data_IF_630446554431
#
_entry.id   IF_630446554431
#
_cell.length_a   1.000
_cell.length_b   1.000
_cell.length_c   1.000
_cell.angle_alpha   90.00
_cell.angle_beta   90.00
_cell.angle_gamma   90.00
#
_symmetry.space_group_name_H-M   'P 1'
#
loop_
_entity.id
_entity.type
_entity.pdbx_description
1 polymer ?
#
# COMPACT_ATOMS: atom_id res chain seq x y z
N UNK A 1 24.16 28.37 58.31
CA UNK A 1 22.76 28.54 58.57
C UNK A 1 22.43 28.81 57.24
N UNK A 2 21.19 27.46 57.23
CA UNK A 2 20.09 27.76 56.07
C UNK A 2 20.83 27.07 54.77
N UNK A 3 20.13 25.87 54.51
CA UNK A 3 20.11 25.57 53.20
C UNK A 3 18.74 25.71 52.46
N UNK A 4 18.80 25.61 50.93
CA UNK A 4 17.26 25.98 50.49
C UNK A 4 17.59 24.87 49.47
N UNK A 5 16.35 23.77 49.81
CA UNK A 5 16.72 22.54 48.73
C UNK A 5 15.65 22.89 47.53
N UNK A 6 15.03 22.65 46.55
CA UNK A 6 14.67 22.53 45.37
C UNK A 6 14.66 21.22 44.87
N UNK A 7 13.70 21.02 44.96
CA UNK A 7 12.81 19.39 44.53
C UNK A 7 12.93 19.00 43.32
N UNK A 8 13.70 17.89 42.56
CA UNK A 8 13.82 17.24 41.51
C UNK A 8 12.04 16.85 41.46
N UNK A 9 11.73 17.19 40.71
CA UNK A 9 10.63 16.38 40.54
C UNK A 9 10.79 15.31 38.73
N UNK A 10 10.87 14.44 39.24
CA UNK A 10 11.45 13.54 38.23
C UNK A 10 10.67 13.04 37.29
N UNK A 11 11.26 13.51 36.26
CA UNK A 11 10.88 12.63 34.69
C UNK A 11 11.53 11.52 34.69
N UNK A 12 10.35 10.67 34.57
CA UNK A 12 10.46 9.10 34.49
C UNK A 12 11.17 9.23 32.69
N UNK A 13 12.34 9.08 32.73
CA UNK A 13 12.77 8.21 31.30
C UNK A 13 12.52 7.08 30.95
N UNK A 14 12.29 6.82 29.71
CA UNK A 14 12.75 4.80 29.19
C UNK A 14 14.13 5.13 28.17
N UNK A 15 14.41 5.29 28.90
CA UNK A 15 15.88 5.14 28.41
C UNK A 15 16.18 2.89 28.80
N UNK A 16 16.59 2.48 27.70
CA UNK A 16 16.57 1.23 27.29
C UNK A 16 17.30 0.29 28.62
N UNK A 17 16.66 -0.63 29.04
CA UNK A 17 17.50 -1.93 29.16
C UNK A 17 16.46 -3.13 29.03
N UNK A 18 17.12 -4.35 28.30
CA UNK A 18 16.96 -5.59 27.83
C UNK A 18 15.83 -6.99 29.27
N UNK A 19 15.34 -7.48 28.63
CA UNK A 19 14.76 -8.93 28.81
C UNK A 19 15.17 -9.94 27.40
N UNK A 20 15.94 -10.60 27.66
CA UNK A 20 16.31 -11.91 27.01
C UNK A 20 15.82 -12.74 27.66
N UNK A 21 14.17 -13.03 26.87
CA UNK A 21 14.02 -14.33 26.57
C UNK A 21 12.82 -14.71 25.27
N UNK A 22 13.70 -15.67 24.85
CA UNK A 22 13.63 -16.12 23.37
C UNK A 22 12.27 -16.58 22.94
N UNK A 23 12.06 -16.31 21.92
CA UNK A 23 10.53 -16.59 20.98
C UNK A 23 10.55 -15.51 19.28
N UNK A 24 10.51 -16.37 18.60
CA UNK A 24 10.63 -15.95 16.97
C UNK A 24 11.43 -15.03 16.90
N UNK A 25 12.71 -15.40 16.31
CA UNK A 25 13.59 -14.52 15.11
C UNK A 25 12.47 -13.58 13.99
N UNK A 26 13.35 -12.50 13.94
CA UNK A 26 12.33 -11.67 12.65
C UNK A 26 12.03 -13.20 11.57
N UNK A 27 11.11 -13.06 11.15
CA UNK A 27 10.80 -13.54 9.53
C UNK A 27 11.18 -12.47 8.61
N UNK A 28 12.66 -12.57 8.71
CA UNK A 28 13.36 -12.36 7.69
C UNK A 28 12.64 -12.83 6.29
N UNK A 29 12.37 -11.91 5.47
CA UNK A 29 11.91 -12.55 3.95
C UNK A 29 12.70 -13.65 3.27
N UNK A 30 13.39 -14.64 3.97
CA UNK A 30 14.22 -15.54 3.68
C UNK A 30 13.55 -16.55 2.51
N UNK A 31 14.03 -16.20 1.19
CA UNK A 31 13.58 -17.21 0.08
C UNK A 31 14.61 -18.14 0.28
N UNK A 32 14.30 -19.47 0.49
CA UNK A 32 14.80 -20.84 1.13
C UNK A 32 15.40 -21.21 -0.20
N UNK A 33 15.51 -20.99 -1.43
CA UNK A 33 16.12 -21.21 -2.83
C UNK A 33 17.32 -20.82 -3.13
N UNK A 34 17.78 -21.39 -4.22
CA UNK A 34 18.99 -20.88 -4.61
C UNK A 34 18.59 -19.05 -5.21
N UNK A 35 19.10 -18.09 -5.03
CA UNK A 35 19.40 -17.01 -5.17
C UNK A 35 19.56 -16.88 -6.92
N UNK A 36 18.76 -16.42 -7.76
CA UNK A 36 18.78 -15.84 -8.88
C UNK A 36 19.78 -14.65 -9.31
N UNK A 37 20.76 -14.48 -9.71
CA UNK A 37 21.41 -13.17 -9.70
C UNK A 37 20.90 -12.34 -10.61
N UNK A 38 21.08 -11.10 -10.36
CA UNK A 38 20.99 -9.81 -11.34
C UNK A 38 21.58 -10.14 -12.42
N UNK A 39 20.90 -9.96 -13.75
CA UNK A 39 21.75 -10.12 -15.04
C UNK A 39 21.15 -11.74 -15.76
N UNK A 40 20.41 -12.82 -15.08
CA UNK A 40 19.31 -13.81 -15.37
C UNK A 40 18.44 -13.39 -16.32
N UNK A 41 17.95 -14.15 -16.99
CA UNK A 41 16.65 -14.01 -17.76
C UNK A 41 15.62 -14.01 -16.99
N UNK A 42 14.93 -13.63 -16.24
CA UNK A 42 13.99 -14.10 -14.90
C UNK A 42 12.29 -14.66 -15.62
N UNK A 43 12.04 -13.69 -17.02
CA UNK A 43 11.29 -14.37 -17.84
C UNK A 43 11.52 -15.86 -18.34
N UNK A 44 12.75 -16.47 -18.83
CA UNK A 44 12.63 -17.85 -18.87
C UNK A 44 12.74 -18.84 -18.02
N UNK A 45 13.04 -17.68 -16.43
CA UNK A 45 12.59 -18.81 -15.42
C UNK A 45 11.88 -18.73 -15.23
N UNK A 46 10.93 -17.88 -15.08
CA UNK A 46 9.37 -17.97 -15.08
C UNK A 46 8.37 -18.92 -15.72
N UNK A 47 8.91 -18.34 -17.22
CA UNK A 47 8.13 -19.46 -18.02
C UNK A 47 8.66 -21.05 -17.96
N UNK A 48 9.82 -21.62 -17.34
CA UNK A 48 10.18 -23.17 -16.88
C UNK A 48 9.63 -23.24 -15.32
N UNK A 49 9.24 -22.40 -14.80
CA UNK A 49 8.95 -22.44 -13.16
C UNK A 49 7.56 -23.46 -12.94
N UNK A 50 7.08 -24.85 -12.10
CA UNK A 50 6.47 -25.16 -11.76
C UNK A 50 4.93 -23.92 -11.46
N UNK A 51 3.98 -24.83 -11.04
CA UNK A 51 2.70 -23.87 -10.16
C UNK A 51 3.19 -24.52 -8.75
N UNK A 52 3.39 -22.90 -8.31
CA UNK A 52 3.66 -22.89 -7.03
C UNK A 52 5.10 -22.44 -6.57
N UNK A 53 6.14 -22.66 -7.56
CA UNK A 53 7.62 -22.72 -7.53
C UNK A 53 7.60 -21.08 -6.70
N UNK A 54 8.97 -20.85 -5.92
CA UNK A 54 9.12 -19.76 -5.32
C UNK A 54 10.66 -19.59 -5.82
N UNK A 55 11.10 -18.53 -6.86
CA UNK A 55 11.86 -17.75 -7.62
C UNK A 55 12.60 -16.86 -6.51
N UNK A 56 13.84 -16.86 -5.85
CA UNK A 56 14.76 -16.15 -4.84
C UNK A 56 15.37 -15.51 -5.89
N UNK A 57 15.58 -14.02 -5.83
CA UNK A 57 16.00 -12.99 -6.63
C UNK A 57 17.17 -12.35 -5.69
N UNK A 58 18.24 -12.30 -5.86
CA UNK A 58 19.21 -11.70 -5.15
C UNK A 58 19.38 -10.69 -5.53
N UNK A 59 20.09 -9.36 -4.40
CA UNK A 59 19.96 -8.00 -4.13
C UNK A 59 20.34 -7.49 -6.11
N UNK A 60 19.94 -6.64 -6.54
CA UNK A 60 20.29 -5.93 -7.79
C UNK A 60 18.77 -5.60 -8.68
N UNK A 61 19.29 -5.31 -10.10
CA UNK A 61 18.48 -5.05 -10.80
C UNK A 61 18.17 -5.70 -12.21
N UNK A 62 16.57 -6.36 -11.92
CA UNK A 62 15.99 -7.07 -13.00
C UNK A 62 15.31 -6.41 -14.51
N UNK A 63 15.79 -6.70 -15.55
CA UNK A 63 15.54 -5.91 -16.47
C UNK A 63 13.86 -6.69 -16.66
N UNK A 64 12.63 -5.48 -17.01
CA UNK A 64 11.42 -4.95 -17.13
C UNK A 64 10.89 -5.35 -18.38
N UNK A 65 9.55 -5.82 -19.09
CA UNK A 65 8.63 -6.48 -18.27
C UNK A 65 8.99 -8.05 -17.78
N UNK A 66 8.44 -8.13 -17.07
CA UNK A 66 8.12 -9.35 -16.11
C UNK A 66 7.04 -9.85 -15.98
N UNK A 67 6.32 -10.85 -16.94
CA UNK A 67 5.21 -11.77 -17.58
C UNK A 67 4.72 -13.27 -16.30
N UNK A 68 3.80 -12.96 -15.63
CA UNK A 68 3.88 -13.73 -14.87
C UNK A 68 2.37 -14.67 -15.07
N UNK A 69 2.08 -15.89 -15.47
CA UNK A 69 0.74 -16.60 -16.30
C UNK A 69 0.46 -17.76 -15.31
N UNK A 70 1.18 -18.12 -14.57
CA UNK A 70 1.09 -19.30 -13.46
C UNK A 70 0.91 -18.85 -11.75
N UNK A 71 0.61 -19.38 -11.20
CA UNK A 71 1.66 -19.58 -10.07
C UNK A 71 2.13 -19.85 -9.61
N UNK A 72 3.01 -18.52 -9.05
CA UNK A 72 4.38 -18.41 -8.50
C UNK A 72 4.74 -17.39 -7.34
N UNK A 73 5.54 -17.44 -6.93
CA UNK A 73 6.71 -16.82 -6.06
C UNK A 73 7.47 -16.18 -6.31
N UNK A 74 7.86 -14.65 -6.40
CA UNK A 74 8.92 -13.84 -6.88
C UNK A 74 9.36 -13.38 -4.86
N UNK A 75 10.06 -13.59 -4.80
CA UNK A 75 11.10 -13.06 -3.28
C UNK A 75 12.32 -12.80 -2.96
N UNK A 76 12.67 -11.61 -2.87
CA UNK A 76 14.04 -11.16 -2.21
C UNK A 76 14.31 -12.48 -1.60
N UNK A 77 15.69 -12.39 -1.74
CA UNK A 77 16.67 -13.32 -0.97
C UNK A 77 16.68 -12.72 0.91
N UNK A 78 16.57 -11.16 0.53
CA UNK A 78 16.96 -10.47 1.38
C UNK A 78 18.67 -10.09 2.11
N UNK A 79 19.58 -10.57 0.83
CA UNK A 79 20.72 -9.95 0.21
C UNK A 79 20.84 -8.36 0.10
N UNK A 80 20.22 -8.16 -0.42
CA UNK A 80 20.03 -6.72 -0.34
C UNK A 80 18.43 -6.19 -1.09
N UNK A 81 18.41 -5.10 -1.94
CA UNK A 81 17.33 -4.52 -2.60
C UNK A 81 17.00 -5.37 -4.13
N UNK A 82 15.72 -5.39 -4.14
CA UNK A 82 15.88 -6.13 -5.77
C UNK A 82 14.97 -5.29 -6.37
N UNK A 83 15.64 -4.77 -7.77
CA UNK A 83 14.88 -3.81 -8.19
C UNK A 83 14.46 -4.39 -9.72
N UNK A 84 12.84 -4.47 -10.12
CA UNK A 84 12.40 -4.86 -10.69
C UNK A 84 11.86 -3.12 -11.82
N UNK A 85 12.82 -3.05 -13.22
CA UNK A 85 13.14 -1.72 -13.70
C UNK A 85 12.48 -2.42 -15.15
N UNK A 86 11.48 -1.23 -15.78
CA UNK A 86 11.46 -1.54 -17.43
C UNK A 86 12.04 -0.46 -18.00
N UNK A 87 12.43 0.75 -17.43
CA UNK A 87 13.75 1.59 -17.79
C UNK A 87 12.49 2.75 -18.72
N UNK A 88 10.98 2.91 -18.84
CA UNK A 88 10.36 3.30 -19.53
C UNK A 88 9.61 2.39 -20.21
N UNK A 89 9.56 1.58 -20.57
CA UNK A 89 9.17 0.73 -21.50
C UNK A 89 7.69 -0.08 -20.80
N UNK A 90 6.46 0.25 -21.41
CA UNK A 90 5.34 -0.26 -20.78
C UNK A 90 5.14 -0.39 -19.39
N UNK A 91 4.54 -1.73 -18.84
CA UNK A 91 4.50 -2.24 -17.93
C UNK A 91 5.71 -2.81 -16.96
N UNK A 92 5.94 -2.77 -15.75
CA UNK A 92 7.03 -3.38 -15.70
C UNK A 92 6.82 -4.98 -15.07
N UNK A 93 5.55 -5.26 -14.46
CA UNK A 93 5.26 -6.40 -14.49
C UNK A 93 3.58 -6.99 -14.41
N UNK A 94 3.72 -8.20 -15.25
CA UNK A 94 2.15 -7.87 -15.68
C UNK A 94 1.63 -9.58 -15.03
N UNK A 95 0.99 -9.06 -14.37
CA UNK A 95 0.01 -10.63 -13.71
C UNK A 95 -0.86 -10.89 -14.09
N UNK A 96 -0.93 -12.09 -15.16
CA UNK A 96 -2.40 -12.53 -15.67
C UNK A 96 -2.38 -14.04 -15.80
N UNK A 97 -3.31 -14.36 -15.09
CA UNK A 97 -2.71 -16.31 -14.62
C UNK A 97 -4.52 -16.48 -13.45
N UNK A 98 -5.32 -16.46 -14.38
CA UNK A 98 -6.51 -16.76 -14.02
C UNK A 98 -7.08 -17.96 -13.47
N UNK A 99 -7.38 -17.93 -12.13
CA UNK A 99 -7.68 -18.55 -10.94
C UNK A 99 -6.29 -19.14 -10.13
N UNK A 100 -5.16 -18.41 -10.70
CA UNK A 100 -3.61 -18.62 -10.16
C UNK A 100 -3.59 -17.31 -9.15
N UNK A 101 -2.35 -18.34 -8.60
CA UNK A 101 -1.62 -16.97 -6.85
C UNK A 101 -0.03 -16.99 -7.41
N UNK A 102 -0.26 -15.40 -7.24
CA UNK A 102 1.04 -15.21 -7.73
C UNK A 102 1.71 -14.49 -6.21
N UNK A 103 2.90 -14.24 -5.65
CA UNK A 103 3.27 -13.69 -4.29
C UNK A 103 4.41 -13.22 -4.75
N UNK A 104 4.24 -11.30 -4.20
CA UNK A 104 5.37 -10.83 -4.73
C UNK A 104 5.85 -10.94 -3.40
N UNK A 105 7.24 -10.13 -2.67
CA UNK A 105 8.12 -10.46 -1.79
C UNK A 105 9.07 -9.75 -1.40
N UNK A 106 9.33 -8.37 -0.87
CA UNK A 106 10.61 -7.66 -0.47
C UNK A 106 11.07 -7.17 -2.39
N UNK A 107 10.23 -6.80 -2.81
CA UNK A 107 10.53 -6.51 -4.72
C UNK A 107 9.86 -4.69 -4.80
N UNK A 108 11.09 -3.87 -5.23
CA UNK A 108 11.25 -2.40 -6.00
C UNK A 108 10.56 -2.24 -7.22
N UNK A 109 9.45 -2.07 -7.39
CA UNK A 109 8.57 -1.81 -8.71
C UNK A 109 9.00 -0.48 -9.66
N UNK A 110 9.38 -0.53 -10.55
CA UNK A 110 9.72 1.37 -10.73
C UNK A 110 10.18 0.81 -12.40
N UNK A 111 10.28 2.34 -13.17
CA UNK A 111 10.50 2.56 -13.86
C UNK A 111 9.64 2.22 -15.02
N UNK A 112 8.19 1.78 -14.33
CA UNK A 112 7.29 1.53 -15.67
C UNK A 112 6.47 3.06 -16.34
N UNK A 113 6.01 2.75 -17.77
CA UNK A 113 5.51 3.72 -18.45
C UNK A 113 4.14 2.95 -19.21
N UNK A 114 3.19 2.81 -18.71
CA UNK A 114 2.29 2.09 -19.34
C UNK A 114 0.86 2.96 -19.61
N UNK A 115 0.71 2.72 -20.98
CA UNK A 115 0.27 4.00 -21.91
C UNK A 115 -1.60 3.28 -21.50
N UNK A 116 -2.06 2.12 -21.84
CA UNK A 116 -3.36 1.88 -21.83
C UNK A 116 -3.59 0.85 -20.65
N UNK A 117 -2.28 0.66 -19.90
CA UNK A 117 -2.52 -0.52 -18.69
C UNK A 117 -2.03 0.05 -17.72
N UNK A 118 -1.51 -0.27 -15.59
CA UNK A 118 -1.05 0.64 -14.96
C UNK A 118 0.23 0.34 -15.78
N UNK A 119 1.10 1.43 -15.03
CA UNK A 119 2.74 1.56 -15.14
C UNK A 119 3.83 0.93 -14.36
N UNK A 120 3.40 0.80 -12.83
CA UNK A 120 3.87 -0.43 -12.45
C UNK A 120 3.40 -2.28 -12.34
N UNK A 121 1.73 -1.95 -12.45
CA UNK A 121 1.92 -3.17 -11.98
C UNK A 121 0.09 -3.41 -12.82
N UNK A 122 0.30 -4.50 -13.44
CA UNK A 122 -1.11 -4.94 -14.40
C UNK A 122 -1.89 -6.46 -13.97
N UNK A 123 -2.89 -6.35 -12.96
CA UNK A 123 -3.38 -7.51 -13.00
C UNK A 123 -4.63 -7.66 -13.00
N UNK A 124 -4.53 -9.06 -14.29
CA UNK A 124 -5.67 -9.25 -15.02
C UNK A 124 -6.96 -10.29 -14.27
N UNK A 125 -7.82 -10.34 -14.99
CA UNK A 125 -8.98 -10.97 -14.06
C UNK A 125 -8.89 -12.28 -13.92
N UNK A 126 -9.74 -12.38 -12.59
CA UNK A 126 -9.44 -13.77 -11.82
C UNK A 126 -8.18 -14.80 -11.55
N UNK A 127 -6.83 -13.27 -11.77
CA UNK A 127 -5.52 -13.78 -10.89
C UNK A 127 -5.95 -13.15 -9.34
N UNK A 128 -5.47 -13.74 -8.44
CA UNK A 128 -5.45 -13.76 -6.89
C UNK A 128 -3.56 -13.33 -6.76
N UNK A 129 -3.38 -11.61 -6.44
CA UNK A 129 -2.09 -11.17 -5.97
C UNK A 129 -2.02 -11.11 -4.52
N UNK A 130 -0.57 -11.32 -4.25
CA UNK A 130 -0.27 -11.07 -2.74
C UNK A 130 1.41 -10.37 -2.89
N UNK A 131 0.79 -9.28 -2.27
CA UNK A 131 2.12 -8.22 -2.77
C UNK A 131 2.48 -7.78 -0.79
N UNK A 132 3.58 -8.31 -0.04
CA UNK A 132 4.27 -8.36 1.13
C UNK A 132 5.13 -7.32 0.66
N UNK A 133 5.51 -6.11 1.79
CA UNK A 133 6.81 -5.34 2.22
C UNK A 133 7.84 -4.96 0.89
N UNK A 134 6.78 -4.70 -0.45
CA UNK A 134 7.12 -4.11 -2.06
C UNK A 134 7.13 -2.65 -1.54
N UNK A 135 7.66 -2.10 -2.64
CA UNK A 135 8.02 -0.42 -3.01
C UNK A 135 7.79 -0.40 -4.50
N UNK A 136 6.34 0.02 -4.76
CA UNK A 136 6.43 0.51 -6.34
C UNK A 136 6.47 2.31 -6.22
N UNK A 137 7.28 2.52 -7.20
CA UNK A 137 7.49 3.99 -6.83
C UNK A 137 8.16 4.58 -8.79
N UNK A 138 8.01 5.95 -8.77
CA UNK A 138 8.59 6.32 -9.95
C UNK A 138 8.07 5.46 -11.13
N UNK A 139 6.43 4.68 -11.45
CA UNK A 139 5.87 4.33 -12.65
C UNK A 139 5.18 5.47 -12.88
N UNK A 140 4.64 5.37 -14.44
CA UNK A 140 3.59 6.46 -14.99
C UNK A 140 2.71 5.49 -15.64
N UNK A 141 1.11 5.91 -15.55
CA UNK A 141 0.17 5.56 -16.00
C UNK A 141 -0.70 5.75 -17.06
N UNK A 142 -0.69 5.65 -18.35
CA UNK A 142 -1.57 6.29 -19.02
C UNK A 142 -2.86 7.52 -18.60
N UNK A 143 -3.86 7.82 -19.46
CA UNK A 143 -5.05 8.00 -19.66
C UNK A 143 -5.94 7.03 -18.47
N UNK A 144 -5.82 5.85 -18.98
CA UNK A 144 -7.29 4.30 -18.58
C UNK A 144 -5.84 3.53 -17.45
N UNK A 145 -4.84 3.77 -17.25
CA UNK A 145 -4.21 2.97 -16.47
C UNK A 145 -3.53 3.76 -14.89
N UNK A 146 -3.61 2.69 -14.27
CA UNK A 146 -3.07 3.32 -12.70
C UNK A 146 -1.26 3.36 -12.41
N UNK A 147 -1.25 4.45 -12.12
CA UNK A 147 0.62 4.86 -12.26
C UNK A 147 1.15 3.44 -11.49
N UNK A 148 0.83 2.96 -10.52
CA UNK A 148 1.48 2.13 -9.60
C UNK A 148 0.73 0.99 -9.92
N UNK A 149 -0.35 0.71 -10.06
CA UNK A 149 -1.34 -0.74 -10.19
C UNK A 149 -2.48 -0.63 -10.82
N UNK A 150 -2.36 -1.10 -11.91
CA UNK A 150 -4.12 -1.38 -12.56
C UNK A 150 -4.61 -2.69 -12.16
N UNK A 151 -5.89 -2.76 -11.57
CA UNK A 151 -6.48 -4.60 -11.15
C UNK A 151 -7.85 -4.31 -11.64
N UNK A 152 -8.31 -5.15 -12.85
CA UNK A 152 -9.36 -5.49 -13.73
C UNK A 152 -10.17 -7.14 -13.28
N UNK A 153 -10.88 -6.90 -12.08
CA UNK A 153 -11.54 -8.37 -11.83
C UNK A 153 -10.90 -9.28 -11.11
N UNK A 154 -9.71 -8.99 -10.53
CA UNK A 154 -8.32 -9.54 -9.75
C UNK A 154 -8.98 -9.46 -8.57
N UNK A 155 -8.38 -10.12 -7.69
CA UNK A 155 -8.15 -10.34 -6.03
C UNK A 155 -6.91 -9.67 -5.59
N UNK A 156 -6.61 -8.56 -5.19
CA UNK A 156 -5.15 -7.76 -4.73
C UNK A 156 -5.08 -7.68 -3.11
N UNK A 157 -4.05 -8.46 -2.47
CA UNK A 157 -3.98 -8.32 -1.34
C UNK A 157 -2.59 -7.63 -0.88
N UNK A 158 -2.19 -6.35 -0.30
CA UNK A 158 -1.03 -5.49 0.16
C UNK A 158 -1.09 -4.90 1.08
N UNK A 159 0.21 -5.65 1.44
CA UNK A 159 0.63 -5.91 2.79
C UNK A 159 2.38 -4.92 3.21
N UNK A 160 1.80 -4.22 4.20
CA UNK A 160 3.44 -3.61 4.40
C UNK A 160 4.18 -3.03 3.28
N UNK A 161 3.30 -2.23 2.52
CA UNK A 161 3.96 -1.77 1.22
C UNK A 161 3.75 -0.40 0.83
N UNK A 162 4.80 0.04 0.40
CA UNK A 162 4.78 1.67 0.29
C UNK A 162 4.59 2.01 -1.20
N UNK A 163 3.52 2.50 -1.73
CA UNK A 163 3.37 3.24 -3.59
C UNK A 163 3.40 4.65 -3.12
N UNK A 164 4.77 5.36 -3.52
CA UNK A 164 4.90 6.37 -3.86
C UNK A 164 5.54 7.16 -5.06
N UNK A 165 5.15 8.05 -4.99
CA UNK A 165 5.77 9.02 -6.35
C UNK A 165 5.60 8.58 -7.85
N UNK A 166 4.55 7.94 -7.63
CA UNK A 166 3.98 7.36 -9.06
C UNK A 166 2.86 8.58 -9.46
N UNK A 167 2.65 8.60 -11.22
CA UNK A 167 2.19 9.61 -11.87
C UNK A 167 0.97 8.83 -12.55
N UNK A 168 -0.07 9.87 -13.22
CA UNK A 168 -0.27 9.48 -13.88
C UNK A 168 -1.42 10.68 -14.90
N UNK A 169 -2.03 11.13 -15.54
CA UNK A 169 -2.64 12.30 -16.11
C UNK A 169 -4.19 12.04 -16.12
N UNK A 170 -4.18 11.12 -15.83
CA UNK A 170 -6.19 10.66 -15.11
C UNK A 170 -6.69 9.20 -14.92
N UNK A 171 -5.57 8.10 -14.68
CA UNK A 171 -6.25 7.15 -14.50
C UNK A 171 -6.18 6.79 -13.22
N UNK A 172 -5.63 7.02 -12.46
CA UNK A 172 -5.53 6.83 -10.95
C UNK A 172 -3.72 7.05 -10.28
N UNK A 173 -3.02 7.75 -10.28
CA UNK A 173 -1.49 7.94 -9.81
C UNK A 173 -0.95 6.71 -8.63
N UNK A 174 -2.02 6.43 -8.03
CA UNK A 174 -1.05 5.02 -7.45
C UNK A 174 -2.03 3.92 -7.79
N UNK A 175 -3.51 3.20 -7.19
CA UNK A 175 -4.58 2.64 -7.84
C UNK A 175 -5.73 3.34 -8.63
N UNK A 176 -5.69 2.28 -9.41
CA UNK A 176 -6.97 1.85 -10.61
C UNK A 176 -7.73 0.86 -10.76
N UNK A 177 -8.92 0.47 -9.93
CA UNK A 177 -9.49 -0.54 -9.63
C UNK A 177 -10.70 -0.56 -10.50
N UNK A 178 -10.79 -1.98 -11.58
CA UNK A 178 -12.12 -1.83 -12.37
C UNK A 178 -12.79 -3.16 -12.58
N UNK A 179 -13.77 -3.28 -13.07
CA UNK A 179 -14.97 -4.18 -13.17
C UNK A 179 -14.71 -4.44 -11.46
N UNK A 180 -15.01 -6.02 -11.11
CA UNK A 180 -14.91 -6.96 -9.82
C UNK A 180 -13.76 -6.70 -9.42
N UNK A 181 -12.97 -6.31 -9.27
CA UNK A 181 -11.59 -6.08 -8.71
C UNK A 181 -11.65 -6.07 -6.93
N UNK A 182 -11.41 -6.71 -5.80
CA UNK A 182 -11.07 -6.50 -4.76
C UNK A 182 -9.74 -6.12 -4.20
N UNK A 183 -9.64 -4.89 -3.87
CA UNK A 183 -8.20 -4.55 -3.55
C UNK A 183 -8.31 -4.36 -1.62
N UNK A 184 -6.98 -5.09 -1.23
CA UNK A 184 -7.17 -4.61 0.18
C UNK A 184 -6.02 -4.78 0.72
N UNK A 185 -5.91 -3.36 1.20
CA UNK A 185 -4.58 -2.50 1.56
C UNK A 185 -4.59 -2.92 3.04
N UNK A 186 -3.21 -3.19 3.61
CA UNK A 186 -2.77 -3.14 5.04
C UNK A 186 -1.88 -2.86 5.22
N UNK A 187 -1.88 -1.92 6.62
CA UNK A 187 -0.37 -1.15 7.08
C UNK A 187 0.66 -1.35 5.76
N UNK A 188 -0.37 -0.24 5.13
CA UNK A 188 0.33 0.26 3.51
C UNK A 188 0.52 1.86 3.61
N UNK A 189 1.57 2.45 2.90
CA UNK A 189 1.64 3.75 2.45
C UNK A 189 0.84 4.30 1.31
N UNK A 190 0.49 5.30 0.74
CA UNK A 190 0.31 5.52 -0.54
C UNK A 190 0.31 6.99 -0.11
N UNK A 191 1.69 8.09 -0.68
CA UNK A 191 1.77 9.30 -0.61
C UNK A 191 2.64 9.62 -1.84
N UNK A 192 3.05 10.94 -1.84
CA UNK A 192 3.46 11.95 -2.74
C UNK A 192 3.27 11.42 -4.62
N UNK A 193 2.12 11.02 -4.72
CA UNK A 193 1.58 10.33 -5.88
C UNK A 193 0.92 11.69 -6.92
N UNK A 194 1.26 11.92 -7.81
CA UNK A 194 0.84 12.95 -8.74
C UNK A 194 -0.11 12.74 -9.64
N UNK A 195 -1.62 12.73 -9.55
CA UNK A 195 -2.75 13.16 -10.58
C UNK A 195 -3.38 14.41 -10.58
N UNK A 196 -2.87 15.47 -11.06
CA UNK A 196 -3.52 16.79 -11.11
C UNK A 196 -5.20 17.05 -11.40
N UNK A 197 -5.64 15.71 -12.12
CA UNK A 197 -6.76 16.05 -12.72
C UNK A 197 -7.65 15.22 -12.23
N UNK A 198 -7.36 14.06 -10.98
CA UNK A 198 -8.12 12.92 -10.58
C UNK A 198 -7.71 12.73 -9.33
N UNK A 199 -7.51 11.71 -8.93
CA UNK A 199 -7.23 10.95 -7.43
C UNK A 199 -5.79 10.22 -7.62
N UNK A 200 -5.24 9.70 -6.90
CA UNK A 200 -3.96 8.61 -6.41
C UNK A 200 -5.28 7.37 -6.75
N UNK A 201 -6.40 7.48 -5.73
CA UNK A 201 -7.17 6.60 -6.02
C UNK A 201 -8.11 6.03 -6.99
N UNK A 202 -8.60 5.15 -7.85
CA UNK A 202 -9.82 5.75 -8.57
C UNK A 202 -10.26 3.98 -8.05
N UNK A 203 -11.34 3.83 -8.06
CA UNK A 203 -12.55 2.60 -7.77
C UNK A 203 -13.53 2.86 -8.51
N UNK A 204 -13.15 1.96 -10.14
CA UNK A 204 -14.86 1.86 -10.93
C UNK A 204 -15.80 0.80 -10.52
N UNK A 205 -16.56 1.41 -11.33
CA UNK A 205 -17.94 -0.04 -11.52
C UNK A 205 -17.72 -0.94 -9.99
N UNK A 206 -18.23 -1.99 -10.11
CA UNK A 206 -18.20 -2.94 -9.25
C UNK A 206 -16.93 -3.73 -8.62
N UNK A 207 -16.08 -2.37 -8.37
CA UNK A 207 -14.43 -2.24 -7.41
C UNK A 207 -14.53 -1.97 -6.01
N UNK A 208 -13.73 -3.05 -5.42
CA UNK A 208 -13.95 -2.57 -4.18
C UNK A 208 -12.74 -2.38 -3.37
N UNK A 209 -12.77 -1.23 -2.82
CA UNK A 209 -11.05 -0.95 -2.02
C UNK A 209 -11.50 -1.21 0.01
N UNK A 210 -10.49 -1.51 0.29
CA UNK A 210 -10.45 -2.11 1.56
C UNK A 210 -9.10 -1.13 1.88
N UNK A 211 -9.23 -0.42 3.25
CA UNK A 211 -7.98 0.41 3.71
C UNK A 211 -7.75 0.04 5.19
N UNK A 212 -6.88 -0.86 5.73
CA UNK A 212 -6.92 -1.24 7.07
C UNK A 212 -5.86 -0.46 7.58
N UNK A 213 -5.15 0.28 8.73
CA UNK A 213 -4.03 0.97 9.54
C UNK A 213 -3.64 1.08 8.35
N UNK A 214 -3.93 2.26 7.37
CA UNK A 214 -3.19 2.44 6.27
C UNK A 214 -2.82 3.93 5.97
N UNK A 215 -2.10 4.46 5.63
CA UNK A 215 -2.40 5.59 5.54
C UNK A 215 -1.89 6.68 4.25
N UNK A 216 -3.00 7.63 3.78
CA UNK A 216 -2.97 8.03 2.82
C UNK A 216 -2.73 9.41 3.33
N UNK A 217 -1.49 10.28 2.11
CA UNK A 217 -1.12 11.33 2.71
C UNK A 217 -0.39 12.40 1.48
N UNK A 218 -0.42 13.30 1.28
CA UNK A 218 0.64 14.11 0.60
C UNK A 218 0.87 13.79 -0.79
N UNK A 219 -0.36 13.05 -1.48
CA UNK A 219 -0.73 12.72 -2.62
C UNK A 219 -0.63 14.61 -3.73
N UNK A 220 -0.56 14.27 -4.54
CA UNK A 220 -0.67 16.20 -5.54
C UNK A 220 -2.09 15.48 -6.28
N UNK A 221 -3.22 16.33 -5.77
CA UNK A 221 -4.48 15.40 -7.00
C UNK A 221 -5.91 16.44 -6.10
N UNK A 222 -6.75 16.17 -7.01
CA UNK A 222 -7.54 17.33 -7.10
C UNK A 222 -8.41 16.62 -5.57
N UNK A 223 -8.68 15.46 -5.44
CA UNK A 223 -9.38 14.76 -3.65
C UNK A 223 -7.80 13.03 -3.60
N UNK A 224 -8.68 12.70 -2.84
CA UNK A 224 -7.65 11.53 -2.21
C UNK A 224 -8.10 10.26 -3.12
N UNK A 225 -9.31 9.77 -3.18
CA UNK A 225 -10.21 8.88 -3.78
C UNK A 225 -11.30 9.17 -4.15
N UNK A 226 -11.71 8.63 -5.51
CA UNK A 226 -12.61 8.35 -6.46
C UNK A 226 -13.23 7.23 -6.52
N UNK A 227 -14.71 7.14 -6.29
CA UNK A 227 -15.22 6.26 -6.98
C UNK A 227 -16.35 6.49 -7.66
N UNK A 228 -16.63 6.29 -9.19
CA UNK A 228 -17.21 6.06 -10.01
C UNK A 228 -17.63 4.81 -10.85
N UNK A 229 -19.28 4.89 -10.98
CA UNK A 229 -19.40 3.78 -12.01
C UNK A 229 -20.85 4.48 -12.49
N UNK A 230 -20.78 3.95 -13.31
CA UNK A 230 -21.84 3.95 -14.65
C UNK A 230 -22.77 2.62 -14.78
N UNK A 231 -21.85 1.42 -14.42
CA UNK A 231 -22.85 -0.13 -14.07
C UNK A 231 -23.91 -0.16 -12.70
N UNK A 232 -24.20 -1.42 -13.17
CA UNK A 232 -25.46 -1.43 -12.13
C UNK A 232 -24.60 -1.61 -11.05
N UNK A 233 -23.77 -2.16 -10.84
CA UNK A 233 -22.72 -2.40 -9.90
C UNK A 233 -21.95 -1.27 -9.62
N UNK A 234 -22.01 -0.95 -8.57
CA UNK A 234 -21.27 0.42 -7.45
C UNK A 234 -20.32 0.37 -6.96
N UNK A 235 -19.34 0.74 -7.11
CA UNK A 235 -17.75 0.64 -6.34
C UNK A 235 -18.11 1.04 -4.84
N UNK A 236 -17.35 -0.06 -4.01
CA UNK A 236 -17.28 0.23 -2.33
C UNK A 236 -16.41 0.48 -1.74
N UNK A 237 -16.18 1.29 -0.71
CA UNK A 237 -14.46 2.00 0.15
C UNK A 237 -15.11 1.54 1.14
N UNK A 238 -14.20 0.65 2.04
CA UNK A 238 -14.60 0.05 3.61
C UNK A 238 -13.00 1.00 3.82
N UNK A 239 -12.89 1.78 4.76
CA UNK A 239 -11.89 1.92 5.54
C UNK A 239 -11.91 2.09 7.20
N UNK A 240 -10.88 1.18 7.82
CA UNK A 240 -10.90 1.51 9.56
C UNK A 240 -9.38 1.47 9.72
N UNK A 241 -9.68 2.28 10.79
CA UNK A 241 -7.90 1.93 11.15
C UNK A 241 -7.04 3.13 10.80
N UNK A 242 -6.97 3.68 9.76
CA UNK A 242 -6.30 4.34 8.97
C UNK A 242 -6.33 5.93 8.92
N UNK A 243 -5.40 6.57 8.40
CA UNK A 243 -5.40 8.29 8.25
C UNK A 243 -5.19 8.10 6.80
N UNK A 244 -6.44 9.07 6.55
CA UNK A 244 -7.08 9.68 5.58
C UNK A 244 -6.57 11.63 5.43
N UNK A 245 -5.40 11.83 4.47
CA UNK A 245 -4.94 13.55 5.05
C UNK A 245 -4.81 14.14 3.47
N UNK A 246 -6.12 14.90 3.24
CA UNK A 246 -5.68 15.46 1.84
C UNK A 246 -5.92 16.77 1.68
N UNK A 247 -4.96 18.10 1.32
CA UNK A 247 -4.86 19.54 1.15
C UNK A 247 -5.27 19.88 0.07
N UNK A 248 -6.53 20.66 0.02
CA UNK A 248 -6.66 21.26 -1.05
C UNK A 248 -8.30 20.77 -1.99
N UNK A 249 -8.68 20.05 -1.24
CA UNK A 249 -9.78 19.70 -1.76
C UNK A 249 -10.42 18.24 -0.86
N UNK A 250 -11.47 17.53 -1.50
CA UNK A 250 -12.27 16.76 -0.61
C UNK A 250 -11.16 15.72 -0.80
N UNK A 251 -11.43 14.40 0.37
CA UNK A 251 -11.07 13.10 0.91
C UNK A 251 -11.36 12.19 -0.08
N UNK A 252 -12.83 12.58 -0.05
CA UNK A 252 -13.73 11.31 -1.28
C UNK A 252 -14.49 12.17 -2.30
N UNK A 253 -14.25 11.57 -3.86
CA UNK A 253 -14.96 12.00 -4.28
C UNK A 253 -15.85 11.20 -4.85
N UNK A 254 -17.34 11.12 -4.99
CA UNK A 254 -18.17 10.54 -5.85
C UNK A 254 -18.86 11.20 -6.97
N UNK A 255 -18.66 10.31 -8.23
CA UNK A 255 -19.39 10.51 -9.16
C UNK A 255 -20.65 10.19 -9.24
N UNK A 256 -21.29 11.25 -9.07
CA UNK A 256 -23.01 10.56 -9.05
C UNK A 256 -23.06 9.48 -10.37
N UNK A 257 -23.97 8.78 -10.71
CA UNK A 257 -24.61 7.62 -10.89
C UNK A 257 -26.01 7.16 -10.07
N UNK A 258 -26.33 6.07 -10.76
CA UNK A 258 -28.25 5.85 -10.71
C UNK A 258 -28.14 4.92 -9.31
N UNK A 259 -26.89 4.35 -9.41
CA UNK A 259 -26.87 3.90 -8.16
C UNK A 259 -25.20 4.33 -7.06
N UNK A 260 -25.56 4.37 -5.88
CA UNK A 260 -24.86 5.12 -5.34
C UNK A 260 -23.39 4.36 -4.90
N UNK A 261 -22.53 4.84 -4.66
CA UNK A 261 -21.42 3.72 -4.14
C UNK A 261 -21.34 3.69 -2.54
N UNK A 262 -21.12 2.14 -1.53
CA UNK A 262 -21.00 1.82 -0.51
C UNK A 262 -19.94 2.45 -0.05
N UNK A 263 -19.89 3.52 1.34
CA UNK A 263 -18.87 3.84 2.25
C UNK A 263 -18.95 3.66 3.08
N UNK A 264 -17.84 3.13 4.30
CA UNK A 264 -17.81 3.10 5.35
C UNK A 264 -16.46 3.66 5.59
N UNK A 265 -16.05 4.47 6.43
CA UNK A 265 -15.18 4.85 7.37
C UNK A 265 -15.37 5.24 8.43
N UNK A 266 -14.37 4.52 9.17
CA UNK A 266 -14.96 4.30 11.13
C UNK A 266 -13.20 3.92 11.55
N UNK A 267 -12.87 4.56 12.69
CA UNK A 267 -12.13 4.72 13.55
C UNK A 267 -10.79 5.12 13.29
N UNK A 268 -10.82 6.15 12.43
CA UNK A 268 -9.67 6.70 11.20
C UNK A 268 -9.37 8.11 11.54
N UNK A 269 -8.17 8.50 11.30
CA UNK A 269 -8.09 10.13 11.36
C UNK A 269 -8.15 10.70 9.65
N UNK A 270 -9.50 11.79 9.38
CA UNK A 270 -9.63 12.47 8.18
C UNK A 270 -8.99 13.75 8.70
N UNK A 271 -8.25 13.93 8.16
CA UNK A 271 -8.02 15.79 7.44
C UNK A 271 -8.39 16.17 5.80
N UNK A 272 -8.53 17.22 5.91
CA UNK A 272 -9.11 17.95 4.31
C UNK A 272 -11.04 18.20 4.74
N UNK A 273 -11.24 18.15 3.16
CA UNK A 273 -12.73 18.11 3.24
C UNK A 273 -13.19 16.77 3.53
N UNK A 274 -14.56 16.74 4.19
CA UNK A 274 -15.18 15.25 4.80
C UNK A 274 -16.23 15.04 4.42
N UNK A 275 -17.22 16.24 3.63
CA UNK A 275 -18.33 16.43 3.44
C UNK A 275 -19.12 14.94 3.18
N UNK A 276 -18.40 14.52 2.03
CA UNK A 276 -18.81 12.79 1.74
C UNK A 276 -18.47 11.62 2.22
N UNK A 277 -17.77 12.07 3.69
CA UNK A 277 -17.42 11.06 4.64
C UNK A 277 -18.54 11.08 5.72
N UNK A 278 -19.45 9.76 5.90
CA UNK A 278 -20.30 9.42 6.94
C UNK A 278 -19.56 8.29 7.89
N UNK A 279 -19.75 8.19 8.80
CA UNK A 279 -19.37 7.16 9.59
C UNK A 279 -18.99 7.47 11.21
N UNK A 280 -18.70 6.55 12.04
CA UNK A 280 -18.76 6.52 13.52
C UNK A 280 -16.97 6.57 13.60
N UNK A 281 -16.52 7.04 15.03
CA UNK A 281 -15.72 6.77 15.94
C UNK A 281 -13.80 7.61 15.10
N UNK A 282 -14.29 8.88 13.75
CA UNK A 282 -13.66 9.39 12.84
C UNK A 282 -13.27 10.48 13.73
N UNK A 283 -11.80 10.59 14.09
CA UNK A 283 -11.16 11.89 14.35
C UNK A 283 -10.71 12.61 13.44
N UNK A 284 -11.40 14.29 13.16
CA UNK A 284 -11.63 14.62 11.88
C UNK A 284 -10.32 16.05 12.77
N UNK A 285 -9.04 15.93 11.92
CA UNK A 285 -8.36 16.87 12.77
C UNK A 285 -6.84 16.27 11.92
N UNK A 286 -5.99 17.43 11.85
CA UNK A 286 -4.67 17.08 10.89
C UNK A 286 -3.93 15.90 11.90
N UNK A 287 -3.21 14.56 11.07
CA UNK A 287 -2.57 13.79 11.69
C UNK A 287 -1.27 14.19 12.73
N UNK A 288 -0.94 14.99 12.18
CA UNK A 288 0.52 15.70 12.35
C UNK A 288 1.55 14.56 12.46
N UNK A 289 1.56 14.28 10.84
CA UNK A 289 2.99 13.46 10.26
C UNK A 289 4.21 14.26 10.03
N UNK A 290 5.31 13.59 10.74
CA UNK A 290 6.28 13.57 10.22
C UNK A 290 6.95 13.56 9.02
N UNK A 291 7.83 14.25 8.15
CA UNK A 291 8.46 14.10 7.04
C UNK A 291 8.23 12.23 6.38
N UNK A 292 8.41 11.65 7.56
CA UNK A 292 8.58 10.08 7.52
C UNK A 292 7.03 9.22 7.21
N UNK A 293 5.95 10.09 7.50
CA UNK A 293 5.11 9.44 7.41
C UNK A 293 4.36 9.24 9.12
N UNK A 294 5.37 9.49 10.03
CA UNK A 294 5.18 8.53 11.46
C UNK A 294 4.21 9.46 12.33
N UNK A 295 3.12 9.26 12.99
CA UNK A 295 2.31 10.41 13.49
C UNK A 295 3.29 11.12 15.07
N UNK A 296 3.54 12.25 15.38
CA UNK A 296 3.53 12.44 15.83
C UNK A 296 3.53 12.51 17.44
N UNK A 297 4.23 12.90 18.73
CA UNK A 297 3.43 12.25 20.05
C UNK A 297 1.87 13.18 20.05
N UNK A 298 1.73 14.02 19.81
CA UNK A 298 0.39 15.01 19.83
C UNK A 298 -0.50 14.17 18.95
N UNK A 299 -0.40 13.40 18.10
CA UNK A 299 -0.80 13.17 16.44
C UNK A 299 -2.52 12.57 17.35
N UNK A 300 -3.06 12.94 16.43
CA UNK A 300 -4.96 12.58 17.15
C UNK A 300 -4.67 11.11 16.67
N UNK A 301 -3.57 10.35 15.64
CA UNK A 301 -3.42 8.83 15.36
C UNK A 301 -3.25 7.98 16.64
N UNK A 302 -2.63 8.47 18.01
CA UNK A 302 -1.78 8.32 18.96
C UNK A 302 -2.77 7.66 19.71
N UNK A 303 -2.29 6.12 20.50
CA UNK A 303 -3.29 5.15 21.26
C UNK A 303 -4.74 5.42 21.41
N UNK A 304 -5.16 5.36 19.98
CA UNK A 304 -6.56 5.26 19.65
C UNK A 304 -7.18 3.66 19.14
N UNK A 305 -6.11 3.10 18.71
CA UNK A 305 -6.54 1.73 18.51
C UNK A 305 -6.19 1.02 19.94
N UNK A 306 -7.45 0.39 20.96
CA UNK A 306 -6.80 -0.02 22.34
C UNK A 306 -6.84 -1.65 21.76
N UNK A 307 -7.21 -2.09 20.92
CA UNK A 307 -7.02 -3.53 20.50
C UNK A 307 -6.50 -3.42 19.13
N UNK A 308 -5.70 -4.37 18.43
CA UNK A 308 -5.05 -4.72 17.49
C UNK A 308 -6.28 -5.56 17.14
N UNK A 309 -7.25 -5.44 15.51
CA UNK A 309 -8.15 -6.16 15.13
C UNK A 309 -7.04 -7.38 14.51
N UNK A 310 -8.24 -8.84 14.83
CA UNK A 310 -6.98 -10.10 14.25
C UNK A 310 -6.60 -9.92 12.65
N UNK A 311 -7.03 -8.73 11.59
CA UNK A 311 -7.23 -8.48 10.90
C UNK A 311 -5.79 -7.78 10.19
N UNK A 312 -5.42 -7.61 10.91
CA UNK A 312 -3.91 -6.47 11.04
C UNK A 312 -2.65 -7.18 11.33
N UNK A 313 -1.70 -6.88 10.78
CA UNK A 313 -0.31 -7.41 11.13
C UNK A 313 0.23 -6.73 12.39
N UNK A 314 0.58 -7.54 13.26
CA UNK A 314 1.77 -7.43 14.75
C UNK A 314 2.78 -6.48 14.33
N UNK A 315 2.95 -6.03 12.89
CA UNK A 315 4.09 -5.38 12.49
C UNK A 315 3.69 -4.41 11.87
N UNK A 316 4.67 -2.89 11.81
CA UNK A 316 4.10 -2.06 11.27
C UNK A 316 4.72 -1.89 9.78
N UNK A 317 4.34 -0.79 9.13
CA UNK A 317 5.15 -0.56 8.04
C UNK A 317 6.86 -1.37 7.84
N UNK A 318 7.39 -0.91 8.85
CA UNK A 318 9.09 -1.05 8.75
C UNK A 318 9.73 -2.43 9.51
N UNK A 319 8.71 -3.26 9.80
CA UNK A 319 9.04 -4.73 10.13
C UNK A 319 9.00 -4.40 11.95
N UNK A 320 8.78 -3.60 12.55
CA UNK A 320 8.77 -3.17 13.54
C UNK A 320 7.42 -4.09 14.34
N UNK A 321 7.77 -4.47 15.75
CA UNK A 321 6.50 -4.67 16.20
C UNK A 321 5.56 -3.88 17.19
N UNK A 322 4.32 -3.58 16.15
CA UNK A 322 3.64 -2.92 17.26
C UNK A 322 3.33 -2.89 18.36
N UNK A 323 3.11 -1.87 18.98
CA UNK A 323 2.90 -2.06 20.44
C UNK A 323 1.95 -1.91 20.80
N UNK A 324 1.11 -2.24 22.40
CA UNK A 324 0.09 -2.53 22.82
C UNK A 324 -1.18 -1.84 22.41
N UNK A 325 -0.92 -0.51 22.08
CA UNK A 325 -1.93 0.44 21.92
C UNK A 325 -1.25 1.54 21.09
N UNK A 326 -1.20 0.97 19.71
CA UNK A 326 -0.80 1.29 18.26
C UNK A 326 -1.43 2.43 17.75
N UNK A 327 -0.58 3.55 17.11
CA UNK A 327 -1.53 4.42 16.41
C UNK A 327 -2.41 3.74 15.38
N UNK A 328 -3.16 4.78 14.85
CA UNK A 328 -4.03 4.37 13.13
C UNK A 328 -2.95 4.95 12.44
N UNK A 329 -3.21 4.38 11.18
CA UNK A 329 -2.20 3.98 10.30
C UNK A 329 -1.00 3.23 10.26
N UNK A 330 -0.69 3.26 9.14
CA UNK A 330 0.72 1.91 8.70
C UNK A 330 1.89 2.16 9.71
N UNK A 331 2.41 3.00 10.04
CA UNK A 331 3.96 3.42 10.21
C UNK A 331 4.51 3.30 11.83
N UNK A 332 3.39 2.64 12.40
CA UNK A 332 3.65 2.49 13.79
C UNK A 332 3.70 0.93 14.19
#
# INVERSE_FOLDING_TARGET
>A
MAALAALCVSLGGCASSGAILGGASAQQLTCDGVPIEAGADLNALISQAELGDVLCLAAGTYKAPIRIEASLTLAADGSGPVILDAGGEGTTLIANAPTGQIALRGLTIIGGRGDAVGGGLSVGPGTELSMQRCVISGNEGGVEGGGALYAKGARVRIDQTRIVGNRSSAGGSALLLDGRAQVTLRSSLIAENDDEQSAPIRVLDGAQLRLFGSTIANNKAAWSIELAGISPSPPSLHVDGSILSHSGGPILWILQGSNPPLVRVERSVLHGDTSQLAGKSNHRADPQLSASYRPSPRSPARDKLRVLPATWSSRDLFGALRPSTPCLGAIE
#
